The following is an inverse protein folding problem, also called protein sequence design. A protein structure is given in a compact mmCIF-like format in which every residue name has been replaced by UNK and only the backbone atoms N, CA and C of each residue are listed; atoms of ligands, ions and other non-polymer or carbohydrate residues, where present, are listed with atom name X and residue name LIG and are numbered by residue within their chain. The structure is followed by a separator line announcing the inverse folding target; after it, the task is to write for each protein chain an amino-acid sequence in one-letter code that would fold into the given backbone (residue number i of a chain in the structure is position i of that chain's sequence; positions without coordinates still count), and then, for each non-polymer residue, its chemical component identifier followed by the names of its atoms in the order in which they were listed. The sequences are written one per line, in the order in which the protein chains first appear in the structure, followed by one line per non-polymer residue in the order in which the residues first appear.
data_IF_671293870341
#
_entry.id   IF_671293870341
#
_cell.length_a   1.000
_cell.length_b   1.000
_cell.length_c   1.000
_cell.angle_alpha   90.00
_cell.angle_beta   90.00
_cell.angle_gamma   90.00
#
_symmetry.space_group_name_H-M   'P 1'
#
loop_
_entity.id
_entity.type
_entity.pdbx_description
1 polymer ?
#
# COMPACT_ATOMS: atom_id res chain seq x y z
N UNK A 1 1.71 43.34 18.51
CA UNK A 1 1.23 42.59 17.33
C UNK A 1 1.59 41.47 17.13
N UNK A 2 0.75 40.44 17.57
CA UNK A 2 0.68 38.83 17.21
C UNK A 2 -0.43 38.98 16.69
N UNK A 3 0.41 38.19 15.06
CA UNK A 3 -0.60 37.83 13.99
C UNK A 3 -1.26 36.61 14.46
N UNK A 4 -2.36 36.27 14.39
CA UNK A 4 -2.53 34.79 13.92
C UNK A 4 -2.66 33.58 13.05
N UNK A 5 -1.75 32.85 13.31
CA UNK A 5 -1.54 31.87 12.48
C UNK A 5 -2.62 30.37 12.71
N UNK A 6 -3.98 30.28 12.61
CA UNK A 6 -4.73 29.08 13.01
C UNK A 6 -5.27 29.04 12.19
N UNK A 7 -5.71 27.75 11.52
CA UNK A 7 -7.00 27.13 10.78
C UNK A 7 -7.04 26.72 9.42
N UNK A 8 -6.14 25.68 8.99
CA UNK A 8 -6.45 25.16 7.79
C UNK A 8 -6.32 23.86 7.89
N UNK A 9 -7.65 22.86 8.65
CA UNK A 9 -7.52 21.32 8.38
C UNK A 9 -9.07 20.82 8.91
N UNK A 10 -9.36 21.28 8.64
CA UNK A 10 -11.07 20.24 8.35
C UNK A 10 -11.76 20.35 6.95
N UNK A 11 -10.80 19.60 5.76
CA UNK A 11 -11.82 19.30 4.71
C UNK A 11 -12.50 17.89 4.64
N UNK A 12 -13.67 17.99 5.38
CA UNK A 12 -14.02 16.85 5.52
C UNK A 12 -15.00 16.38 4.25
N UNK A 13 -15.47 14.90 4.12
CA UNK A 13 -15.68 14.03 3.01
C UNK A 13 -16.35 15.10 1.43
N UNK A 14 -17.33 15.99 1.71
CA UNK A 14 -17.05 16.77 0.81
C UNK A 14 -16.43 17.05 -0.35
N UNK A 15 -14.93 18.06 0.04
CA UNK A 15 -14.10 18.10 -0.77
C UNK A 15 -13.47 16.76 -1.90
N UNK A 16 -13.54 15.51 -1.13
CA UNK A 16 -13.12 14.76 -1.62
C UNK A 16 -13.78 14.15 -2.43
N UNK A 17 -15.56 14.39 -2.37
CA UNK A 17 -16.47 14.05 -3.14
C UNK A 17 -16.10 15.01 -4.59
N UNK A 18 -15.64 16.11 -4.63
CA UNK A 18 -15.54 16.70 -5.65
C UNK A 18 -14.21 16.24 -6.80
N UNK A 19 -13.35 14.98 -5.96
CA UNK A 19 -12.24 14.60 -6.47
C UNK A 19 -11.71 14.44 -8.47
N UNK A 20 -11.64 15.20 -9.14
CA UNK A 20 -11.69 15.01 -10.82
C UNK A 20 -10.55 13.01 -11.08
N UNK A 21 -10.28 12.57 -10.06
CA UNK A 21 -9.47 11.27 -9.80
C UNK A 21 -10.62 9.99 -9.95
N UNK A 22 -10.64 10.44 -8.15
CA UNK A 22 -11.11 9.56 -7.51
C UNK A 22 -11.59 9.88 -6.19
N UNK A 23 -12.80 10.26 -6.79
CA UNK A 23 -13.96 11.01 -5.81
C UNK A 23 -14.57 9.97 -4.76
N UNK A 24 -14.82 10.49 -3.30
CA UNK A 24 -15.30 9.78 -2.46
C UNK A 24 -16.21 9.44 -2.77
N UNK A 25 -16.93 7.99 -2.81
CA UNK A 25 -18.14 7.98 -2.99
C UNK A 25 -19.01 7.79 -1.64
N UNK A 26 -19.98 8.84 -1.93
CA UNK A 26 -21.37 8.53 -0.58
C UNK A 26 -21.87 7.06 -0.67
N UNK A 27 -22.05 6.60 0.33
CA UNK A 27 -22.77 4.96 0.22
C UNK A 27 -24.31 5.59 -0.07
N UNK A 28 -24.44 4.62 -1.50
CA UNK A 28 -26.06 4.83 -2.61
C UNK A 28 -26.93 4.05 -1.61
N UNK A 29 -25.84 2.66 -1.66
CA UNK A 29 -26.85 1.61 -1.11
C UNK A 29 -26.07 0.75 -0.68
N UNK A 30 -26.51 -0.19 0.41
CA UNK A 30 -25.48 -0.92 1.61
C UNK A 30 -25.53 -2.31 1.12
N UNK A 31 -24.62 -2.95 0.69
CA UNK A 31 -24.04 -4.50 0.32
C UNK A 31 -24.28 -5.29 1.67
N UNK A 32 -24.14 -6.32 1.87
CA UNK A 32 -24.54 -7.44 2.87
C UNK A 32 -22.95 -7.49 2.40
N UNK A 33 -22.45 -7.63 4.26
CA UNK A 33 -20.69 -8.44 4.07
C UNK A 33 -21.14 -9.75 3.94
N UNK A 34 -20.08 -9.93 3.80
CA UNK A 34 -19.60 -11.78 3.26
C UNK A 34 -19.60 -13.01 4.36
N UNK A 35 -19.88 -12.43 5.13
CA UNK A 35 -19.31 -13.20 6.62
C UNK A 35 -17.87 -13.93 6.97
N UNK A 36 -17.13 -14.58 6.73
CA UNK A 36 -16.12 -15.28 6.98
C UNK A 36 -15.27 -15.25 5.90
N UNK A 37 -14.48 -14.00 5.55
CA UNK A 37 -12.89 -14.04 4.61
C UNK A 37 -11.90 -14.39 5.30
N UNK A 38 -11.18 -15.24 4.45
CA UNK A 38 -9.57 -15.55 4.91
C UNK A 38 -8.96 -14.52 4.46
N UNK A 39 -7.83 -13.92 5.86
CA UNK A 39 -7.35 -12.43 6.00
C UNK A 39 -6.63 -13.27 4.40
N UNK A 40 -5.97 -11.58 3.95
CA UNK A 40 -5.17 -11.63 3.03
C UNK A 40 -3.40 -11.84 3.46
N UNK A 41 -3.26 -12.70 3.74
CA UNK A 41 -1.81 -12.61 4.54
C UNK A 41 -0.41 -13.22 3.79
N UNK A 42 -1.28 -13.74 2.22
CA UNK A 42 -0.19 -14.25 1.22
C UNK A 42 0.18 -12.68 0.56
N UNK A 43 0.87 -12.17 0.81
CA UNK A 43 1.47 -10.65 -0.32
C UNK A 43 2.13 -11.37 -1.73
N UNK A 44 1.29 -10.61 -2.28
CA UNK A 44 1.68 -10.81 -3.89
C UNK A 44 2.95 -10.44 -3.92
N UNK A 45 4.04 -11.14 -4.94
CA UNK A 45 5.40 -10.60 -4.72
C UNK A 45 5.58 -9.50 -5.53
N UNK A 46 6.35 -8.60 -4.56
CA UNK A 46 6.25 -6.88 -4.68
C UNK A 46 7.57 -7.07 -5.72
N UNK A 47 7.04 -6.48 -6.71
CA UNK A 47 8.59 -5.16 -7.88
C UNK A 47 9.30 -5.10 -6.78
N UNK A 48 10.74 -5.39 -6.90
CA UNK A 48 11.76 -4.79 -6.87
C UNK A 48 11.59 -3.35 -8.00
N UNK A 49 11.88 -2.28 -7.66
CA UNK A 49 12.00 -1.04 -8.17
C UNK A 49 12.79 -0.73 -8.70
N UNK A 50 12.32 -0.76 -10.27
CA UNK A 50 13.85 -0.59 -11.56
C UNK A 50 13.23 -1.42 -12.81
N UNK A 51 13.77 -1.49 -13.87
CA UNK A 51 13.26 -2.49 -14.90
C UNK A 51 14.36 -2.93 -15.41
N UNK A 52 14.25 -4.28 -16.08
CA UNK A 52 15.15 -5.33 -16.88
C UNK A 52 15.97 -5.48 -15.61
N UNK A 53 15.62 -5.90 -14.53
CA UNK A 53 16.42 -6.03 -13.28
C UNK A 53 17.26 -7.56 -13.41
N UNK A 54 18.23 -7.77 -13.20
CA UNK A 54 19.26 -8.90 -13.28
C UNK A 54 19.17 -9.46 -12.14
N UNK A 55 19.26 -10.96 -11.78
CA UNK A 55 19.30 -11.48 -10.62
C UNK A 55 20.43 -11.83 -10.53
N UNK A 56 20.49 -12.31 -8.87
CA UNK A 56 21.38 -13.21 -8.66
C UNK A 56 21.00 -14.68 -8.00
N UNK A 57 21.50 -15.71 -7.51
CA UNK A 57 20.71 -16.40 -6.84
C UNK A 57 22.21 -17.16 -6.13
N UNK A 58 22.42 -17.00 -4.74
CA UNK A 58 23.68 -18.16 -3.86
C UNK A 58 24.95 -17.14 -4.17
N UNK A 59 24.64 -15.63 -4.94
CA UNK A 59 25.82 -15.07 -5.16
C UNK A 59 26.07 -14.99 -6.75
N UNK A 60 25.77 -15.77 -7.58
CA UNK A 60 25.93 -16.49 -8.58
C UNK A 60 24.82 -15.55 -9.84
N UNK A 61 25.24 -15.15 -10.56
CA UNK A 61 24.65 -13.80 -11.60
C UNK A 61 24.32 -15.47 -12.10
N UNK A 62 22.76 -14.69 -12.93
CA UNK A 62 21.71 -15.73 -13.43
C UNK A 62 21.73 -15.14 -15.06
N UNK A 63 22.65 -15.44 -16.14
CA UNK A 63 23.18 -15.02 -17.23
C UNK A 63 21.58 -15.00 -17.76
N UNK A 64 21.22 -14.11 -19.05
CA UNK A 64 19.70 -14.58 -19.88
C UNK A 64 18.87 -14.47 -19.09
N UNK A 65 18.42 -14.25 -17.95
CA UNK A 65 17.40 -13.91 -16.66
C UNK A 65 17.14 -12.42 -16.45
N UNK A 66 16.18 -12.16 -16.86
CA UNK A 66 15.64 -10.62 -16.31
C UNK A 66 14.46 -10.69 -15.89
N UNK A 67 13.88 -9.70 -14.81
CA UNK A 67 12.68 -9.63 -14.38
C UNK A 67 11.97 -8.50 -15.29
N UNK A 68 10.96 -9.08 -15.69
CA UNK A 68 10.00 -7.76 -17.11
C UNK A 68 9.00 -7.34 -16.05
N UNK A 69 9.29 -6.18 -15.53
CA UNK A 69 8.09 -5.89 -14.46
C UNK A 69 7.23 -4.52 -14.53
N UNK A 70 7.55 -4.37 -16.09
CA UNK A 70 6.68 -3.07 -16.59
C UNK A 70 5.18 -3.71 -17.16
N UNK A 71 4.49 -3.01 -16.64
CA UNK A 71 2.74 -3.35 -17.30
C UNK A 71 1.90 -1.98 -18.27
N UNK A 72 1.08 -2.55 -18.56
CA UNK A 72 0.10 -1.58 -19.08
C UNK A 72 -1.14 -1.70 -18.97
N UNK A 73 -2.07 -0.61 -19.02
CA UNK A 73 -3.41 -1.07 -18.98
C UNK A 73 -4.02 -2.47 -19.55
N UNK A 74 -3.50 -3.19 -20.92
CA UNK A 74 -4.07 -4.17 -21.42
C UNK A 74 -2.95 -5.64 -20.88
N UNK A 75 -2.26 -5.31 -19.73
CA UNK A 75 -1.63 -6.32 -19.57
C UNK A 75 -1.45 -6.51 -17.80
N UNK A 76 -2.81 -5.90 -17.60
CA UNK A 76 -2.77 -5.81 -15.65
C UNK A 76 -3.86 -7.59 -15.34
N UNK A 77 -4.04 -8.05 -16.23
CA UNK A 77 -4.79 -8.93 -16.23
C UNK A 77 -6.15 -8.88 -15.20
N UNK A 78 -6.78 -9.22 -14.37
CA UNK A 78 -7.84 -9.69 -13.49
C UNK A 78 -7.44 -9.71 -12.15
N UNK A 79 -8.02 -9.21 -11.43
CA UNK A 79 -7.93 -9.14 -9.68
C UNK A 79 -8.60 -10.31 -9.23
N UNK A 80 -8.26 -10.97 -8.36
CA UNK A 80 -8.13 -11.71 -7.38
C UNK A 80 -8.28 -11.45 -5.89
N UNK A 81 -8.93 -11.98 -5.23
CA UNK A 81 -8.99 -11.32 -3.64
C UNK A 81 -8.38 -12.30 -2.97
N UNK A 82 -6.86 -11.99 -2.63
CA UNK A 82 -6.69 -12.75 -1.48
C UNK A 82 -5.20 -13.40 -3.00
N UNK A 83 -4.84 -13.56 -3.82
CA UNK A 83 -4.47 -14.37 -4.99
C UNK A 83 -2.82 -14.73 -4.14
N UNK A 84 -3.01 -15.88 -3.81
CA UNK A 84 -1.86 -16.53 -3.24
C UNK A 84 -0.38 -16.84 -3.48
N UNK A 85 0.47 -17.31 -2.47
CA UNK A 85 2.09 -17.56 -2.80
C UNK A 85 2.15 -18.47 -4.00
N UNK A 86 1.16 -19.33 -3.98
CA UNK A 86 1.00 -20.38 -5.40
C UNK A 86 1.05 -19.93 -5.99
N UNK A 87 0.44 -18.43 -6.81
CA UNK A 87 0.13 -18.09 -7.81
C UNK A 87 1.87 -17.01 -7.97
N UNK A 88 2.85 -16.72 -7.09
CA UNK A 88 4.04 -16.53 -7.56
C UNK A 88 4.96 -17.47 -8.26
N UNK A 89 4.68 -18.47 -8.15
CA UNK A 89 5.30 -20.23 -9.24
C UNK A 89 4.36 -19.92 -9.96
N UNK A 90 3.24 -19.95 -10.35
CA UNK A 90 2.56 -19.56 -11.54
C UNK A 90 2.96 -18.33 -12.35
N UNK A 91 3.38 -17.52 -11.65
CA UNK A 91 3.81 -16.17 -12.08
C UNK A 91 5.27 -16.61 -13.22
N UNK A 92 6.28 -16.97 -12.16
CA UNK A 92 7.62 -17.46 -12.47
C UNK A 92 7.25 -18.34 -14.35
N UNK A 93 5.81 -19.06 -13.96
CA UNK A 93 5.61 -20.15 -15.48
C UNK A 93 5.15 -19.57 -16.29
N UNK A 94 5.07 -18.16 -15.74
CA UNK A 94 3.78 -17.38 -17.11
C UNK A 94 2.38 -17.89 -17.05
N UNK A 95 1.68 -18.03 -16.16
CA UNK A 95 0.68 -19.19 -15.77
C UNK A 95 -0.50 -18.38 -14.97
N UNK A 96 -0.15 -17.02 -14.48
CA UNK A 96 -0.99 -16.19 -13.83
C UNK A 96 -1.79 -15.85 -14.97
N UNK A 97 -3.56 -15.23 -14.60
CA UNK A 97 -4.05 -14.45 -14.68
C UNK A 97 -4.11 -13.09 -14.61
N UNK A 98 -3.34 -12.86 -13.35
CA UNK A 98 -3.49 -12.01 -12.51
C UNK A 98 -1.17 -11.27 -13.24
N UNK A 99 -1.40 -10.15 -13.35
CA UNK A 99 -0.17 -9.58 -13.42
C UNK A 99 0.36 -8.44 -12.59
N UNK A 100 1.31 -8.63 -11.87
CA UNK A 100 2.33 -7.47 -10.80
C UNK A 100 3.24 -7.27 -11.33
N UNK A 101 3.20 -6.14 -10.97
CA UNK A 101 4.31 -5.33 -11.74
C UNK A 101 4.56 -3.41 -11.71
N UNK A 102 5.03 -2.72 -12.63
CA UNK A 102 4.96 -1.08 -12.21
C UNK A 102 4.56 -0.23 -13.53
N UNK A 103 4.11 0.80 -13.17
CA UNK A 103 3.50 1.40 -14.55
C UNK A 103 3.60 2.67 -14.00
N UNK A 104 3.67 3.42 -15.20
CA UNK A 104 4.12 4.95 -14.52
C UNK A 104 2.68 5.58 -15.27
N UNK A 105 2.65 6.11 -14.45
CA UNK A 105 1.74 7.71 -14.21
C UNK A 105 1.52 9.21 -14.61
N UNK A 106 1.53 10.07 -15.73
CA UNK A 106 1.88 11.40 -15.19
C UNK A 106 1.39 12.08 -13.89
N UNK A 107 0.68 11.92 -13.50
CA UNK A 107 0.02 12.50 -12.18
C UNK A 107 0.29 11.58 -10.63
N UNK A 108 0.21 10.13 -10.90
CA UNK A 108 0.62 9.12 -9.62
C UNK A 108 1.93 8.96 -9.45
N UNK A 109 2.96 9.62 -10.31
CA UNK A 109 4.70 8.91 -10.62
C UNK A 109 4.41 7.40 -10.54
N UNK A 110 5.29 6.54 -10.41
CA UNK A 110 5.12 4.88 -10.52
C UNK A 110 4.59 4.15 -9.38
N UNK A 111 3.80 3.42 -9.57
CA UNK A 111 2.66 2.79 -9.48
C UNK A 111 2.74 1.38 -9.23
N UNK A 112 3.20 0.30 -8.20
CA UNK A 112 3.17 -0.93 -7.80
C UNK A 112 1.70 -1.28 -7.69
N UNK A 113 1.38 -2.33 -8.96
CA UNK A 113 0.29 -2.97 -8.54
C UNK A 113 -0.32 -3.82 -7.56
N UNK A 114 1.15 -4.78 -7.14
CA UNK A 114 0.87 -5.55 -6.04
C UNK A 114 0.17 -4.67 -5.10
N UNK A 115 1.13 -3.27 -4.60
CA UNK A 115 0.87 -2.83 -3.38
C UNK A 115 -0.90 -2.30 -3.55
N UNK A 116 -1.16 -1.83 -4.50
CA UNK A 116 -2.60 -1.32 -4.63
C UNK A 116 -3.51 -2.34 -4.11
N UNK A 117 -3.38 -4.04 -4.85
CA UNK A 117 -4.02 -5.01 -4.84
C UNK A 117 -4.12 -5.36 -3.12
N UNK A 118 -2.83 -5.56 -2.59
CA UNK A 118 -2.77 -6.16 -1.64
C UNK A 118 -3.19 -4.98 0.02
N UNK A 119 -3.10 -4.15 -0.51
CA UNK A 119 -3.92 -3.13 0.51
C UNK A 119 -5.30 -3.01 0.05
N UNK A 120 -6.17 -3.09 -0.86
CA UNK A 120 -7.21 -2.93 -1.66
C UNK A 120 -8.09 -4.29 -0.84
N UNK A 121 -7.44 -5.60 -0.82
CA UNK A 121 -7.82 -7.14 -0.27
C UNK A 121 -7.68 -6.47 1.14
N UNK A 122 -6.76 -5.88 1.62
CA UNK A 122 -6.82 -5.79 3.43
C UNK A 122 -7.83 -4.82 3.74
N UNK A 123 -8.32 -3.93 2.63
CA UNK A 123 -9.39 -3.46 2.98
C UNK A 123 -10.56 -3.83 2.90
N UNK A 124 -10.88 -4.49 2.09
CA UNK A 124 -12.01 -5.23 1.82
C UNK A 124 -12.30 -6.42 2.96
N UNK A 125 -11.00 -6.84 3.23
CA UNK A 125 -11.42 -7.76 4.72
C UNK A 125 -11.73 -7.47 5.74
N UNK A 126 -11.16 -6.35 6.17
CA UNK A 126 -11.53 -5.21 7.23
C UNK A 126 -12.63 -5.18 7.64
N UNK A 127 -12.96 -4.32 6.46
CA UNK A 127 -14.60 -3.92 5.96
C UNK A 127 -15.80 -4.86 6.35
N UNK A 128 -15.38 -6.49 6.16
CA UNK A 128 -16.63 -7.35 6.08
C UNK A 128 -16.28 -7.64 7.80
N UNK A 129 -15.30 -7.62 8.52
CA UNK A 129 -15.12 -7.86 9.91
C UNK A 129 -15.66 -6.57 10.61
N UNK A 130 -15.32 -5.58 10.32
CA UNK A 130 -15.80 -4.70 11.32
C UNK A 130 -16.62 -4.00 10.73
N UNK A 131 -17.70 -4.43 10.00
CA UNK A 131 -19.00 -3.49 9.67
C UNK A 131 -20.19 -4.32 10.41
N UNK A 132 -20.04 -5.03 10.75
CA UNK A 132 -21.43 -6.38 11.71
C UNK A 132 -21.00 -5.87 12.97
N UNK A 133 -19.73 -5.65 13.22
CA UNK A 133 -19.09 -5.14 14.93
C UNK A 133 -19.22 -3.48 15.38
N UNK A 134 -19.32 -3.09 13.86
CA UNK A 134 -18.93 -1.34 14.32
C UNK A 134 -19.45 -0.57 15.62
N UNK A 135 -18.55 -0.10 16.17
CA UNK A 135 -19.03 0.16 17.81
C UNK A 135 -18.51 -0.81 18.78
N UNK A 136 -18.05 -1.42 18.40
CA UNK A 136 -18.13 -2.71 19.38
C UNK A 136 -16.12 -2.79 19.39
N UNK A 137 -15.68 -2.78 20.83
CA UNK A 137 -14.32 -3.24 21.20
C UNK A 137 -14.05 -4.89 20.59
N UNK A 138 -12.60 -4.81 19.62
CA UNK A 138 -12.94 -5.93 19.38
C UNK A 138 -11.32 -6.03 18.81
N UNK A 139 -10.53 -7.49 18.49
CA UNK A 139 -9.22 -7.33 18.12
C UNK A 139 -9.48 -8.04 16.69
N UNK A 140 -8.45 -8.26 15.66
CA UNK A 140 -8.13 -8.71 14.48
C UNK A 140 -6.82 -9.19 14.82
N UNK A 141 -6.19 -10.26 14.54
CA UNK A 141 -5.11 -10.66 14.08
C UNK A 141 -4.85 -11.00 13.32
N UNK A 142 -3.65 -11.12 12.63
CA UNK A 142 -2.82 -11.37 11.34
C UNK A 142 -1.30 -12.09 11.69
N UNK A 143 -0.64 -12.74 10.92
CA UNK A 143 0.36 -13.32 11.06
C UNK A 143 1.38 -12.65 11.52
N UNK A 144 2.33 -12.89 12.45
CA UNK A 144 3.62 -12.22 12.55
C UNK A 144 4.30 -11.95 11.24
N UNK A 145 5.13 -10.54 11.68
CA UNK A 145 5.72 -9.71 10.47
C UNK A 145 6.52 -8.85 11.24
N UNK A 146 7.54 -9.02 12.08
CA UNK A 146 8.24 -9.01 12.76
C UNK A 146 7.59 -8.35 14.30
N UNK A 147 6.45 -8.93 14.48
CA UNK A 147 5.91 -8.97 15.99
C UNK A 147 4.51 -9.31 15.31
N UNK A 148 3.67 -9.74 16.35
CA UNK A 148 2.15 -10.06 16.33
C UNK A 148 1.44 -8.61 15.96
N UNK A 149 0.64 -8.89 14.83
CA UNK A 149 -0.04 -7.89 14.39
C UNK A 149 -1.17 -7.48 14.96
N UNK A 150 -1.52 -6.87 15.74
CA UNK A 150 -3.53 -6.62 16.28
C UNK A 150 -4.37 -5.44 15.70
N UNK A 151 -5.03 -5.42 14.64
CA UNK A 151 -5.93 -4.25 14.76
C UNK A 151 -6.78 -4.21 15.82
N UNK A 152 -6.62 -3.28 16.90
CA UNK A 152 -7.20 -2.81 18.50
C UNK A 152 -8.41 -2.50 17.62
N UNK A 153 -9.60 -2.41 17.87
CA UNK A 153 -11.05 -1.74 17.76
C UNK A 153 -11.21 -1.02 19.09
N UNK A 154 -11.86 0.22 19.07
CA UNK A 154 -12.25 0.50 20.80
C UNK A 154 -13.75 0.77 20.23
N UNK A 155 -14.51 0.53 21.34
CA UNK A 155 -15.83 0.44 21.91
C UNK A 155 -16.67 2.09 21.42
N UNK A 156 -17.28 2.42 20.74
CA UNK A 156 -18.06 3.62 20.93
C UNK A 156 -19.85 3.44 20.38
N UNK A 157 -20.33 4.92 20.55
CA UNK A 157 -21.78 4.91 19.57
C UNK A 157 -21.35 5.13 18.19
N UNK A 158 -21.80 4.24 17.37
CA UNK A 158 -21.74 4.50 15.75
C UNK A 158 -22.93 5.61 16.11
N UNK A 159 -23.10 5.51 14.25
CA UNK A 159 -24.24 6.37 14.02
C UNK A 159 -25.37 5.49 13.69
N UNK A 160 -26.77 6.11 13.94
CA UNK A 160 -27.99 5.63 14.19
C UNK A 160 -28.36 5.30 12.34
N UNK A 161 -27.63 5.61 11.41
CA UNK A 161 -28.19 5.72 10.37
C UNK A 161 -27.42 4.48 9.62
N UNK A 162 -28.04 3.21 8.59
CA UNK A 162 -27.81 2.36 8.43
C UNK A 162 -26.28 2.54 7.32
N UNK A 163 -26.47 3.85 6.74
CA UNK A 163 -25.46 4.33 5.18
C UNK A 163 -24.35 4.52 5.91
N UNK A 164 -24.44 5.72 7.14
CA UNK A 164 -23.37 6.35 7.91
C UNK A 164 -22.34 5.33 8.56
N UNK A 165 -23.30 4.43 9.43
CA UNK A 165 -22.63 3.01 9.96
C UNK A 165 -21.69 2.46 8.39
N UNK A 166 -22.01 1.88 7.37
CA UNK A 166 -21.45 1.16 6.56
C UNK A 166 -20.60 2.47 5.82
N UNK A 167 -20.69 3.35 5.68
CA UNK A 167 -19.73 4.23 5.15
C UNK A 167 -18.61 4.28 6.41
N UNK A 168 -18.82 4.91 7.60
CA UNK A 168 -17.86 4.78 8.35
C UNK A 168 -17.06 3.44 8.67
N UNK A 169 -17.99 2.11 8.50
CA UNK A 169 -16.88 1.05 8.49
C UNK A 169 -15.93 1.07 6.95
N UNK A 170 -16.50 1.37 6.26
CA UNK A 170 -15.53 1.27 4.80
C UNK A 170 -14.30 2.40 5.35
N UNK A 171 -14.47 3.12 5.63
CA UNK A 171 -13.03 4.22 5.75
C UNK A 171 -12.79 3.67 6.63
N UNK A 172 -12.85 3.63 7.67
CA UNK A 172 -12.03 3.06 8.83
C UNK A 172 -11.18 1.55 8.55
N UNK A 173 -11.85 0.65 7.46
CA UNK A 173 -11.46 -0.52 7.56
C UNK A 173 -10.16 -0.16 6.10
N UNK A 174 -10.55 1.14 5.10
CA UNK A 174 -9.36 1.54 4.49
C UNK A 174 -7.74 2.50 5.50
N UNK A 175 -8.08 2.84 6.50
CA UNK A 175 -7.21 3.59 7.26
C UNK A 175 -5.90 2.48 7.76
N UNK A 176 -6.75 1.65 8.11
CA UNK A 176 -6.27 0.31 9.28
C UNK A 176 -5.60 -0.66 7.93
N UNK A 177 -6.43 -0.83 6.67
CA UNK A 177 -5.34 -1.96 5.88
C UNK A 177 -3.74 -0.58 5.37
N UNK A 178 -4.48 0.71 5.26
CA UNK A 178 -3.28 1.33 5.19
C UNK A 178 -1.89 1.44 5.89
N UNK A 179 -2.41 1.65 7.55
CA UNK A 179 -1.44 1.26 8.70
C UNK A 179 -0.49 0.04 8.67
N UNK A 180 -1.70 -1.25 8.06
CA UNK A 180 -0.52 -3.09 7.64
C UNK A 180 0.11 -2.57 6.85
N UNK A 181 -0.16 -1.89 5.79
CA UNK A 181 0.91 -1.35 4.58
C UNK A 181 1.70 -1.00 4.94
N UNK A 182 2.01 0.29 5.67
CA UNK A 182 3.08 1.31 6.49
C UNK A 182 3.98 0.01 7.08
N UNK A 183 3.18 -0.85 8.00
CA UNK A 183 3.97 -1.92 8.80
C UNK A 183 5.35 -2.45 8.19
N UNK A 184 4.19 -2.91 7.34
CA UNK A 184 5.38 -3.29 6.05
C UNK A 184 6.59 -3.43 5.26
N UNK A 185 6.34 -2.10 5.34
CA UNK A 185 7.34 -1.40 4.32
C UNK A 185 8.49 -1.14 6.26
N UNK A 186 8.16 -0.87 6.79
CA UNK A 186 9.23 -0.71 8.23
C UNK A 186 9.58 -1.90 8.52
N UNK A 187 8.78 -3.35 8.64
CA UNK A 187 9.03 -4.90 8.95
C UNK A 187 10.27 -5.38 7.97
N UNK A 188 10.14 -5.17 6.45
CA UNK A 188 11.02 -5.36 5.42
C UNK A 188 12.55 -4.54 5.58
N UNK A 189 12.45 -3.53 6.07
CA UNK A 189 13.59 -2.88 6.24
C UNK A 189 14.21 -3.39 7.54
N UNK A 190 13.34 -3.63 8.81
CA UNK A 190 14.16 -4.44 10.03
C UNK A 190 14.76 -5.72 9.91
N UNK A 191 14.81 -6.45 8.68
CA UNK A 191 14.98 -7.72 8.19
C UNK A 191 13.73 -8.20 8.05
N UNK A 192 12.63 -7.99 7.98
CA UNK A 192 11.62 -8.97 7.42
C UNK A 192 11.88 -10.01 6.64
N UNK A 193 11.34 -11.40 6.06
CA UNK A 193 11.69 -12.07 5.22
C UNK A 193 10.82 -13.22 5.16
N UNK A 194 9.69 -12.95 4.30
CA UNK A 194 8.20 -14.01 4.01
C UNK A 194 8.89 -15.26 3.71
N UNK A 195 10.29 -15.05 3.21
CA UNK A 195 10.68 -16.47 2.70
C UNK A 195 12.01 -16.38 3.79
N UNK A 196 12.39 -17.27 4.32
CA UNK A 196 13.42 -17.67 5.18
C UNK A 196 14.98 -17.85 4.31
N UNK A 197 15.83 -16.64 4.20
CA UNK A 197 17.00 -17.05 3.73
C UNK A 197 16.86 -15.69 2.50
N UNK A 198 16.03 -14.73 1.85
CA UNK A 198 16.07 -14.37 1.24
C UNK A 198 15.26 -12.70 1.93
N UNK A 199 16.43 -11.91 1.91
CA UNK A 199 16.10 -10.41 2.54
C UNK A 199 15.28 -9.58 1.54
N UNK A 200 14.18 -8.96 2.07
CA UNK A 200 12.92 -8.14 1.92
C UNK A 200 13.35 -6.45 1.69
N UNK A 201 14.71 -6.21 1.88
CA UNK A 201 15.06 -4.91 2.33
C UNK A 201 15.46 -3.80 1.14
N UNK A 202 15.45 -4.79 -0.23
CA UNK A 202 15.14 -4.36 -1.54
C UNK A 202 13.38 -3.46 -1.88
N UNK A 203 12.72 -4.03 -1.63
CA UNK A 203 11.60 -3.45 -1.41
C UNK A 203 11.15 -2.46 -0.37
N UNK A 204 11.74 -2.27 0.33
CA UNK A 204 11.45 -1.29 1.69
C UNK A 204 11.09 0.09 1.27
N UNK A 205 10.15 0.52 1.77
CA UNK A 205 10.28 1.57 1.36
C UNK A 205 10.08 2.36 0.37
N UNK A 206 10.17 1.71 -1.04
CA UNK A 206 10.62 1.96 -2.07
C UNK A 206 9.66 3.47 -3.23
N UNK A 207 10.36 4.06 -4.00
CA UNK A 207 9.42 5.57 -3.73
C UNK A 207 8.05 5.43 -4.49
N UNK A 208 7.75 4.15 -4.67
CA UNK A 208 5.96 4.70 -5.27
C UNK A 208 4.97 3.94 -4.17
N UNK A 209 5.51 2.71 -3.41
CA UNK A 209 4.98 1.72 -2.29
C UNK A 209 4.18 2.55 -1.54
N UNK A 210 4.26 3.54 -1.01
CA UNK A 210 3.20 4.00 0.17
C UNK A 210 2.06 4.98 -0.93
N UNK A 211 2.44 5.53 -2.33
CA UNK A 211 1.30 5.80 -2.70
C UNK A 211 0.34 5.15 -3.33
N UNK A 212 0.90 3.78 -3.49
CA UNK A 212 0.65 2.64 -4.26
C UNK A 212 -0.42 1.93 -3.68
N UNK A 213 0.09 1.93 -2.08
CA UNK A 213 -0.88 1.54 -0.97
C UNK A 213 -1.93 2.15 -0.45
N UNK A 214 -2.02 3.30 -0.65
CA UNK A 214 -3.04 4.39 -0.52
C UNK A 214 -3.99 4.93 -1.32
N UNK A 215 -3.22 4.23 -2.58
CA UNK A 215 -4.07 4.21 -3.93
C UNK A 215 -5.33 3.15 -3.78
N UNK A 216 -4.27 1.62 -3.28
CA UNK A 216 -5.33 0.83 -2.97
C UNK A 216 -6.58 0.55 -2.31
N UNK A 217 -6.45 1.31 -0.82
CA UNK A 217 -7.39 1.87 0.31
C UNK A 217 -8.13 2.56 -0.09
N UNK A 218 -8.29 3.14 -0.92
CA UNK A 218 -9.09 4.41 -1.81
C UNK A 218 -9.59 3.92 -2.42
N UNK A 219 -9.24 2.88 -3.24
CA UNK A 219 -10.16 2.30 -4.59
C UNK A 219 -10.85 1.20 -4.09
N UNK A 220 -10.48 0.32 -2.87
CA UNK A 220 -11.51 -0.45 -2.16
C UNK A 220 -12.85 0.26 -1.26
N UNK A 221 -12.14 1.14 -0.95
CA UNK A 221 -13.44 1.70 -0.09
C UNK A 221 -14.49 2.52 -1.53
N UNK A 222 -14.31 2.72 -2.34
CA UNK A 222 -15.44 3.49 -3.27
C UNK A 222 -15.72 2.04 -3.76
N UNK A 223 -15.29 1.18 -4.64
CA UNK A 223 -15.84 0.18 -4.38
C UNK A 223 -16.88 -0.28 -4.09
N UNK A 224 -16.25 -0.47 -2.53
CA UNK A 224 -17.02 -0.88 -1.42
C UNK A 224 -18.59 0.10 -1.23
N UNK A 225 -18.25 0.89 -1.29
CA UNK A 225 -19.37 2.23 -1.49
C UNK A 225 -20.17 2.62 -1.91
N UNK A 226 -19.55 2.30 -3.36
CA UNK A 226 -20.75 1.88 -4.24
C UNK A 226 -21.48 0.75 -5.01
N UNK A 227 -21.61 -0.05 -3.44
CA UNK A 227 -22.49 -1.30 -3.50
C UNK A 227 -21.65 -2.81 -3.94
N UNK A 228 -20.48 -2.36 -4.29
CA UNK A 228 -20.29 -3.60 -4.91
C UNK A 228 -19.21 -4.91 -3.85
N UNK A 229 -19.70 -4.54 -2.77
CA UNK A 229 -19.05 -5.14 -1.60
C UNK A 229 -19.69 -6.32 -1.13
N UNK A 230 -20.80 -7.08 -1.95
CA UNK A 230 -21.74 -7.96 -1.70
C UNK A 230 -21.15 -9.56 -1.95
N UNK A 231 -20.40 -9.49 -2.55
CA UNK A 231 -20.01 -11.01 -3.50
C UNK A 231 -18.41 -10.74 -4.05
N UNK A 232 -17.78 -11.69 -3.65
CA UNK A 232 -16.35 -11.74 -3.95
C UNK A 232 -15.83 -11.30 -5.80
N UNK A 233 -17.20 -12.15 -6.35
CA UNK A 233 -17.23 -11.86 -7.63
C UNK A 233 -17.41 -10.36 -8.22
N UNK A 234 -17.99 -9.98 -7.35
CA UNK A 234 -18.59 -8.25 -7.73
C UNK A 234 -17.82 -7.66 -7.05
N UNK A 235 -16.82 -7.82 -6.25
CA UNK A 235 -15.81 -6.86 -6.02
C UNK A 235 -14.56 -7.43 -6.53
N UNK A 236 -14.46 -8.15 -7.06
CA UNK A 236 -13.17 -8.69 -7.81
C UNK A 236 -13.28 -8.32 -9.28
N UNK A 237 -14.47 -7.51 -10.35
CA UNK A 237 -14.65 -7.05 -11.43
C UNK A 237 -14.48 -5.78 -11.41
N UNK A 238 -15.31 -5.20 -9.92
CA UNK A 238 -15.63 -3.81 -9.67
C UNK A 238 -14.67 -2.98 -9.35
N UNK A 239 -13.18 -3.73 -8.61
CA UNK A 239 -12.10 -3.43 -8.43
C UNK A 239 -11.41 -3.52 -9.87
N UNK A 240 -11.12 -4.08 -10.61
CA UNK A 240 -10.59 -4.15 -11.95
C UNK A 240 -10.67 -3.22 -12.96
N UNK A 241 -12.57 -2.87 -12.95
CA UNK A 241 -12.83 -1.56 -13.73
C UNK A 241 -12.14 -0.32 -12.86
N UNK A 242 -12.40 -0.32 -11.43
CA UNK A 242 -12.30 1.02 -10.55
C UNK A 242 -10.34 1.36 -10.85
N UNK A 243 -9.54 0.34 -10.79
CA UNK A 243 -8.07 0.12 -11.14
C UNK A 243 -7.48 1.05 -12.53
N UNK A 244 -8.31 0.18 -13.57
CA UNK A 244 -8.40 0.74 -14.75
C UNK A 244 -8.74 2.02 -15.02
N UNK A 245 -9.69 2.52 -14.61
CA UNK A 245 -10.21 3.84 -14.70
C UNK A 245 -9.64 4.86 -14.20
N UNK A 246 -8.86 4.68 -13.00
CA UNK A 246 -8.26 5.80 -12.06
C UNK A 246 -6.38 5.52 -12.75
N UNK A 247 -6.22 4.63 -13.04
CA UNK A 247 -4.89 4.77 -13.95
C UNK A 247 -5.01 5.82 -15.58
N UNK A 248 -6.07 5.45 -16.19
CA UNK A 248 -6.43 6.31 -17.02
C UNK A 248 -6.58 8.12 -16.67
N UNK A 249 -7.07 7.82 -15.70
CA UNK A 249 -7.33 9.49 -14.66
C UNK A 249 -6.10 10.30 -14.37
N UNK A 250 -4.80 9.24 -13.97
CA UNK A 250 -3.97 9.80 -13.67
C UNK A 250 -2.97 10.14 -14.67
N UNK A 251 -3.78 9.56 -16.12
CA UNK A 251 -2.46 9.80 -17.46
C UNK A 251 -1.44 8.92 -17.11
N UNK A 252 -1.84 7.72 -17.48
CA UNK A 252 -0.79 6.19 -17.11
C UNK A 252 -0.24 6.67 -18.91
N UNK A 253 1.06 5.90 -18.77
CA UNK A 253 1.99 6.30 -19.84
C UNK A 253 1.97 4.67 -21.04
N UNK A 254 2.58 5.07 -21.73
CA UNK A 254 2.93 3.73 -22.03
C UNK A 254 4.00 3.00 -21.70
N UNK A 255 3.88 1.60 -22.04
CA UNK A 255 5.25 1.08 -22.15
C UNK A 255 6.50 1.18 -22.20
N UNK A 256 6.58 1.94 -23.71
CA UNK A 256 8.12 2.44 -23.50
C UNK A 256 8.06 3.86 -22.97
N UNK A 257 7.29 4.81 -22.85
CA UNK A 257 7.11 5.93 -21.73
C UNK A 257 7.96 5.46 -20.76
N UNK A 258 6.97 4.19 -20.19
CA UNK A 258 7.53 3.71 -18.36
C UNK A 258 8.97 3.24 -18.36
N UNK A 259 9.30 2.88 -19.22
CA UNK A 259 10.83 2.24 -19.67
C UNK A 259 11.88 3.53 -19.54
N UNK A 260 11.30 4.20 -20.49
CA UNK A 260 12.02 5.36 -20.60
C UNK A 260 11.92 6.30 -19.12
N UNK A 261 11.35 6.39 -18.78
CA UNK A 261 11.13 6.77 -17.25
C UNK A 261 12.37 6.18 -16.00
N UNK A 262 12.16 4.89 -15.75
CA UNK A 262 13.34 4.25 -15.49
C UNK A 262 14.73 4.38 -15.96
N UNK A 263 14.73 4.49 -17.21
CA UNK A 263 16.15 4.85 -18.18
C UNK A 263 16.43 6.25 -17.35
N UNK A 264 15.77 7.04 -17.62
CA UNK A 264 16.11 8.38 -17.05
C UNK A 264 16.48 8.71 -15.71
N UNK A 265 16.01 8.07 -14.50
CA UNK A 265 16.04 7.94 -13.26
C UNK A 265 17.42 6.67 -12.63
N UNK A 266 17.78 6.25 -13.73
CA UNK A 266 18.93 4.98 -13.69
C UNK A 266 20.25 5.61 -12.92
N UNK A 267 20.82 4.66 -12.10
CA UNK A 267 22.25 5.58 -11.30
C UNK A 267 21.42 6.69 -10.22
N UNK A 268 20.34 7.30 -10.02
CA UNK A 268 19.58 7.79 -9.02
C UNK A 268 19.01 7.51 -7.89
N UNK A 269 17.55 6.65 -8.82
CA UNK A 269 16.58 5.93 -8.37
C UNK A 269 16.83 5.10 -7.85
N UNK A 270 17.46 3.72 -8.69
CA UNK A 270 17.61 2.37 -8.91
C UNK A 270 19.18 2.62 -9.55
N UNK A 271 19.74 1.15 -9.44
CA UNK A 271 20.94 0.76 -10.17
C UNK A 271 20.96 -0.39 -11.03
N UNK A 272 21.23 -0.10 -12.37
CA UNK A 272 20.77 -1.27 -13.19
C UNK A 272 22.32 -1.83 -13.33
N UNK A 273 23.40 -1.68 -12.71
CA UNK A 273 24.68 -2.50 -12.10
C UNK A 273 24.36 -3.47 -11.19
N UNK A 274 23.25 -2.99 -10.30
CA UNK A 274 23.25 -3.72 -9.24
C UNK A 274 22.20 -4.98 -9.43
N UNK A 275 22.36 -6.00 -8.93
CA UNK A 275 21.00 -7.23 -9.40
C UNK A 275 20.32 -7.52 -7.81
N UNK A 276 19.36 -7.88 -8.35
CA UNK A 276 18.25 -8.67 -7.14
C UNK A 276 19.04 -9.47 -6.38
N UNK A 277 19.24 -9.71 -4.81
CA UNK A 277 18.28 -8.60 -4.04
C UNK A 277 19.37 -7.62 -3.18
N UNK A 278 20.12 -7.21 -4.17
CA UNK A 278 20.97 -6.26 -3.27
C UNK A 278 19.82 -5.02 -3.00
N UNK A 279 20.32 -4.84 -1.94
CA UNK A 279 19.22 -3.33 -1.07
C UNK A 279 19.28 -2.53 -2.06
N UNK A 280 20.37 -2.04 -2.00
CA UNK A 280 21.18 -0.61 -2.82
C UNK A 280 20.90 -0.32 -4.08
N UNK A 281 20.19 -1.76 -5.13
CA UNK A 281 19.61 -1.69 -6.07
C UNK A 281 18.96 -0.32 -6.02
N UNK A 282 17.67 -0.39 -5.34
CA UNK A 282 17.22 0.90 -4.97
C UNK A 282 17.68 1.71 -4.43
N UNK A 283 17.92 2.79 -4.84
CA UNK A 283 18.66 4.10 -4.55
C UNK A 283 17.80 4.75 -3.76
N UNK A 284 16.88 5.87 -4.17
CA UNK A 284 15.72 6.79 -3.48
C UNK A 284 14.72 5.89 -2.88
N UNK A 285 14.45 6.45 -1.51
CA UNK A 285 13.49 6.03 -0.55
C UNK A 285 12.66 6.63 -0.39
N UNK A 286 11.46 6.39 0.36
CA UNK A 286 10.01 7.07 0.45
C UNK A 286 9.46 7.35 1.80
N UNK A 287 10.49 7.67 3.40
CA UNK A 287 10.26 6.88 4.24
C UNK A 287 9.02 8.20 4.89
N UNK A 288 8.03 9.15 4.01
CA UNK A 288 7.11 9.84 4.87
C UNK A 288 6.29 8.89 4.56
N UNK A 289 5.60 8.72 6.16
CA UNK A 289 4.29 7.77 6.31
C UNK A 289 2.63 8.30 6.59
N UNK A 290 2.89 9.50 5.93
CA UNK A 290 2.12 10.39 5.94
C UNK A 290 0.54 10.13 5.12
N UNK A 291 -0.63 9.67 5.72
CA UNK A 291 -1.84 9.18 5.52
C UNK A 291 -2.47 10.63 4.39
N UNK A 292 -2.00 11.47 3.57
CA UNK A 292 -2.35 12.80 2.54
C UNK A 292 -0.98 12.98 1.80
N UNK A 293 -1.02 11.99 0.99
CA UNK A 293 1.03 12.18 0.10
C UNK A 293 0.55 12.75 -1.56
N UNK A 294 1.54 13.14 -1.78
CA UNK A 294 1.75 13.27 -3.06
C UNK A 294 2.53 11.81 -3.89
N UNK A 295 2.34 11.71 -5.40
CA UNK A 295 3.54 10.83 -5.27
C UNK A 295 5.52 11.01 -5.05
N UNK A 296 5.75 10.26 -5.08
CA UNK A 296 7.21 10.57 -5.22
C UNK A 296 7.86 11.70 -6.13
N UNK A 297 7.96 12.87 -6.03
CA UNK A 297 8.04 13.78 -7.47
C UNK A 297 9.05 13.16 -8.65
N UNK A 298 8.81 13.02 -9.60
CA UNK A 298 10.10 12.37 -10.89
C UNK A 298 10.54 13.69 -11.54
N UNK A 299 11.78 14.01 -11.20
CA UNK A 299 12.72 15.37 -11.65
C UNK A 299 11.90 15.93 -13.03
N UNK A 300 12.01 15.36 -13.94
CA UNK A 300 11.33 15.31 -15.51
C UNK A 300 9.83 15.76 -15.35
N UNK A 301 9.40 15.37 -15.05
CA UNK A 301 7.61 14.96 -14.92
C UNK A 301 7.01 16.77 -14.39
N UNK A 302 6.16 17.10 -15.69
CA UNK A 302 5.49 18.63 -15.59
C UNK A 302 3.90 18.69 -15.12
N UNK A 303 3.69 17.34 -15.18
CA UNK A 303 2.09 17.26 -14.81
C UNK A 303 1.79 17.46 -13.26
N UNK A 304 0.88 18.41 -12.84
CA UNK A 304 0.77 18.19 -11.74
C UNK A 304 -0.04 17.21 -10.91
N UNK A 305 0.99 17.50 -9.54
CA UNK A 305 1.20 15.46 -8.99
C UNK A 305 -0.46 15.44 -7.87
N UNK A 306 -0.96 13.96 -8.62
CA UNK A 306 -2.18 14.07 -7.59
C UNK A 306 -2.37 13.45 -6.46
N UNK A 307 -2.70 14.38 -5.37
CA UNK A 307 -2.54 14.24 -4.25
C UNK A 307 -3.50 12.84 -3.67
N UNK A 308 -3.57 12.21 -3.14
CA UNK A 308 -3.94 10.88 -2.22
C UNK A 308 -4.40 11.48 -1.16
N UNK A 309 -5.45 11.35 -0.48
CA UNK A 309 -5.87 11.49 0.74
C UNK A 309 -6.88 10.55 1.47
N UNK A 310 -6.23 10.20 2.83
CA UNK A 310 -7.37 9.99 3.89
C UNK A 310 -7.74 10.85 4.48
N UNK A 311 -8.99 10.28 5.05
CA UNK A 311 -9.89 11.52 5.73
C UNK A 311 -9.62 11.61 7.33
N UNK A 312 -8.88 12.16 7.95
CA UNK A 312 -8.45 12.18 9.66
C UNK A 312 -10.28 12.48 10.24
N UNK A 313 -11.24 12.54 10.00
CA UNK A 313 -12.56 12.20 10.22
C UNK A 313 -13.71 12.23 9.35
N UNK A 314 -14.48 11.13 9.62
CA UNK A 314 -16.10 11.19 8.64
C UNK A 314 -17.01 10.75 9.85
N UNK A 315 -17.89 11.35 9.08
CA UNK A 315 -18.66 11.75 10.32
C UNK A 315 -19.17 12.33 11.64
N UNK A 316 -17.77 13.06 11.77
CA UNK A 316 -17.40 13.85 13.12
C UNK A 316 -16.99 12.43 13.64
N UNK A 317 -16.64 11.07 13.43
CA UNK A 317 -15.62 10.37 14.03
C UNK A 317 -14.12 10.25 13.31
N UNK A 318 -13.17 10.43 14.33
CA UNK A 318 -11.73 10.27 13.87
C UNK A 318 -11.46 9.07 13.64
N UNK A 319 -11.10 8.78 12.78
CA UNK A 319 -10.37 6.96 12.64
C UNK A 319 -9.89 6.65 13.09
N UNK A 320 -8.65 7.02 13.51
CA UNK A 320 -7.48 6.87 14.76
C UNK A 320 -7.91 6.75 16.40
N UNK A 321 -8.98 7.52 16.51
CA UNK A 321 -9.72 7.07 17.67
C UNK A 321 -10.44 5.63 17.89
N UNK A 322 -11.28 4.91 16.61
CA UNK A 322 -12.26 4.00 16.75
C UNK A 322 -10.88 2.84 16.65
N UNK A 323 -10.17 2.60 16.28
CA UNK A 323 -9.15 1.63 16.33
C UNK A 323 -7.61 2.21 15.71
N UNK A 324 -6.80 1.54 15.84
CA UNK A 324 -5.43 1.30 15.41
C UNK A 324 -4.68 -0.09 15.19
N UNK A 325 -3.76 -0.09 14.46
CA UNK A 325 -2.66 -1.55 14.35
C UNK A 325 -1.68 -1.07 15.50
N UNK A 326 -1.80 -2.35 16.14
CA UNK A 326 -0.31 -2.26 16.93
C UNK A 326 0.55 -3.68 16.79
N UNK A 327 1.51 -3.32 16.72
CA UNK A 327 3.17 -4.75 16.72
C UNK A 327 3.00 -4.85 18.25
N UNK A 328 2.81 -6.41 18.52
CA UNK A 328 3.59 -6.76 19.85
C UNK A 328 4.83 -7.49 19.81
N UNK A 329 5.54 -6.96 20.90
CA UNK A 329 6.48 -8.82 20.76
C UNK A 329 6.57 -9.90 20.27
N UNK A 330 7.01 -10.26 19.76
CA UNK A 330 6.55 -11.44 18.34
C UNK A 330 7.87 -12.40 18.95
N UNK A 331 8.10 -13.58 18.02
CA UNK A 331 9.03 -14.12 18.47
C UNK A 331 10.36 -14.29 17.75
N UNK A 332 10.71 -13.49 16.91
CA UNK A 332 11.79 -13.17 15.99
C UNK A 332 11.48 -11.42 16.06
N UNK A 333 12.11 -10.77 16.01
CA UNK A 333 12.08 -9.13 15.89
C UNK A 333 12.98 -8.82 14.78
N UNK A 334 15.03 -9.47 14.82
CA UNK A 334 15.44 -9.12 14.17
C UNK A 334 15.89 -7.87 14.53
N UNK A 335 16.36 -6.83 13.61
CA UNK A 335 16.55 -5.77 13.92
C UNK A 335 16.00 -4.54 14.48
N UNK A 336 14.42 -4.93 14.46
CA UNK A 336 13.34 -4.14 14.99
C UNK A 336 13.70 -4.13 16.46
N UNK A 337 13.86 -3.37 17.42
CA UNK A 337 14.13 -3.09 18.85
C UNK A 337 12.39 -3.63 19.51
N UNK A 338 12.81 -4.12 20.51
CA UNK A 338 11.87 -4.42 21.39
C UNK A 338 11.06 -3.53 21.61
N UNK A 339 9.85 -3.48 21.69
CA UNK A 339 8.54 -1.91 22.31
C UNK A 339 8.20 -2.73 23.76
N UNK A 340 8.20 -1.64 24.95
CA UNK A 340 7.97 -1.94 26.55
C UNK A 340 6.47 -2.64 26.39
N UNK A 341 5.96 -2.19 25.16
CA UNK A 341 4.71 -2.48 25.19
C UNK A 341 4.39 -3.55 23.89
N UNK A 342 3.95 -2.23 23.00
CA UNK A 342 3.82 -2.27 21.46
C UNK A 342 4.03 -1.04 20.83
N UNK A 343 4.11 -1.45 19.08
CA UNK A 343 4.47 -0.10 18.43
C UNK A 343 2.70 -0.13 18.19
N UNK A 344 2.35 1.67 18.15
CA UNK A 344 0.70 2.00 17.84
C UNK A 344 1.45 2.85 16.61
N UNK A 345 1.09 2.99 15.48
CA UNK A 345 0.59 3.71 14.52
C UNK A 345 1.61 4.98 14.49
N UNK A 346 1.63 6.04 15.47
CA UNK A 346 1.98 7.11 16.32
C UNK A 346 3.61 6.83 16.67
N UNK A 347 4.07 5.69 16.24
CA UNK A 347 5.58 5.21 16.72
C UNK A 347 6.16 4.71 15.16
N UNK A 348 5.36 4.84 13.95
CA UNK A 348 5.54 3.87 12.91
C UNK A 348 6.55 5.08 11.90
N UNK A 349 6.63 6.10 12.15
CA UNK A 349 7.47 7.98 11.51
C UNK A 349 8.50 7.70 12.04
N UNK A 350 8.66 7.53 13.21
CA UNK A 350 10.07 7.06 13.86
C UNK A 350 10.82 6.33 13.80
N UNK A 351 10.03 4.93 13.31
CA UNK A 351 10.66 3.81 12.73
C UNK A 351 11.63 4.38 11.63
N UNK A 352 10.71 4.96 11.12
CA UNK A 352 10.89 5.15 9.73
C UNK A 352 11.95 5.99 9.29
N UNK A 353 12.28 7.11 9.74
CA UNK A 353 13.24 8.44 10.05
C UNK A 353 14.40 7.34 10.39
N UNK A 354 14.48 6.90 11.43
CA UNK A 354 15.95 6.04 12.34
C UNK A 354 16.28 4.79 10.55
N UNK A 355 15.39 4.39 10.18
CA UNK A 355 15.76 3.55 8.55
C UNK A 355 15.99 4.21 8.08
N UNK A 356 16.24 5.82 7.57
CA UNK A 356 16.58 6.69 6.91
C UNK A 356 17.57 7.30 6.90
N UNK A 357 17.97 7.89 8.20
CA UNK A 357 19.65 7.76 8.81
C UNK A 357 20.37 6.83 8.51
N UNK A 358 19.96 5.13 9.11
CA UNK A 358 21.03 4.09 8.89
C UNK A 358 21.24 3.87 7.05
N UNK A 359 19.98 4.04 6.28
CA UNK A 359 20.39 4.04 4.86
C UNK A 359 21.37 5.27 4.36
N UNK A 360 21.66 6.28 4.64
CA UNK A 360 21.87 7.41 4.42
C UNK A 360 23.77 6.92 4.63
N UNK A 361 24.09 6.15 6.03
CA UNK A 361 24.91 5.61 6.48
C UNK A 361 25.30 4.66 5.45
N UNK A 362 24.90 3.69 5.33
CA UNK A 362 25.51 2.94 4.94
C UNK A 362 25.54 3.06 3.71
N UNK A 363 24.82 4.02 2.67
CA UNK A 363 25.17 4.19 0.72
C UNK A 363 26.76 4.77 0.77
N UNK A 364 26.96 6.01 2.03
CA UNK A 364 27.97 6.87 2.22
C UNK A 364 29.52 6.06 2.88
N UNK A 365 29.02 4.69 3.05
CA UNK A 365 29.78 3.81 3.46
C UNK A 365 30.18 2.70 2.38
N UNK A 366 29.67 2.58 1.19
CA UNK A 366 29.20 1.89 -0.18
C UNK A 366 29.82 2.68 -1.36
N UNK A 367 29.92 3.84 -1.44
CA UNK A 367 30.69 4.81 -1.86
C UNK A 367 31.92 5.11 -2.02
N UNK A 368 32.56 4.44 -1.02
CA UNK A 368 33.82 4.76 -0.14
C UNK A 368 35.03 3.22 -0.58
#
# INVERSE_FOLDING_TARGET
MRKAFWLLFALALPALAQDPVLPAVTAIHTAPTLGELPPPESLRPCCAFGYDLHVRAAGIPIPMYQIGNVLTLGTLGKHHYNDSAFGAVKNLLGLSEEQNGLIYTRRGGFIDIAHVRDTADNTFYLFNRIAPTLGQAGRIFYSEELGVRRVQLNAFTPPAGVRQRYQLAAWLAGHLAFEIAQWHEIAQWYGFQSVPGFSEEISAFSPEDLYSNLLGARLAINVILSGHGGSLEDYNQAMDAALKKVLTRLLVATRGETEAMFQQIDGDWWNSHRRVPDKFLVLKRNYDLQENRLPTPVPFETMPPYRLTMPEQVGGFRLRDLGELQIYPGHDMQALPVPAQYYGAGAFQGLADRAHEADKTQLARTEK
#
